data_IF_999159313135
#
_entry.id   IF_999159313135
#
_cell.length_a   1.000
_cell.length_b   1.000
_cell.length_c   1.000
_cell.angle_alpha   90.00
_cell.angle_beta   90.00
_cell.angle_gamma   90.00
#
_symmetry.space_group_name_H-M   'P 1'
#
loop_
_entity.id
_entity.type
_entity.pdbx_description
1 polymer ?
#
# COMPACT_ATOMS: atom_id res chain seq x y z
N UNK A 1 -0.33 -22.51 7.13
CA UNK A 1 0.45 -20.97 6.34
C UNK A 1 -0.38 -19.71 5.82
N UNK A 2 -1.68 -18.99 6.97
CA UNK A 2 -2.80 -18.30 6.60
C UNK A 2 -2.37 -17.38 6.90
N UNK A 3 -1.43 -17.44 8.17
CA UNK A 3 -1.21 -15.57 9.24
C UNK A 3 -0.44 -14.64 8.01
N UNK A 4 0.87 -15.25 7.43
CA UNK A 4 1.35 -14.25 6.66
C UNK A 4 0.74 -13.28 5.96
N UNK A 5 -0.35 -14.02 4.91
CA UNK A 5 -1.10 -13.51 4.04
C UNK A 5 -2.08 -12.17 4.60
N UNK A 6 -2.91 -12.85 6.01
CA UNK A 6 -3.72 -11.62 6.11
C UNK A 6 -2.52 -10.73 7.01
N UNK A 7 -1.58 -10.78 7.20
CA UNK A 7 -0.68 -9.41 7.73
C UNK A 7 -0.37 -8.57 6.49
N UNK A 8 -0.19 -9.32 4.94
CA UNK A 8 0.16 -8.42 4.21
C UNK A 8 -1.05 -8.10 3.75
N UNK A 9 -1.66 -8.47 3.61
CA UNK A 9 -3.33 -7.92 2.87
C UNK A 9 -4.11 -6.63 4.13
N UNK A 10 -3.72 -6.64 5.37
CA UNK A 10 -3.87 -5.84 6.08
C UNK A 10 -2.94 -4.29 5.70
N UNK A 11 -1.93 -4.78 5.51
CA UNK A 11 -1.75 -3.62 4.91
C UNK A 11 -1.41 -2.67 3.72
N UNK A 12 -1.56 -3.71 2.88
CA UNK A 12 -1.83 -3.36 1.33
C UNK A 12 -3.50 -2.67 1.03
N UNK A 13 -4.26 -3.21 1.83
CA UNK A 13 -5.80 -2.33 1.57
C UNK A 13 -5.80 -1.14 1.89
N UNK A 14 -5.50 -0.44 3.41
CA UNK A 14 -5.14 0.46 3.38
C UNK A 14 -3.80 1.59 2.53
N UNK A 15 -3.30 0.84 1.92
CA UNK A 15 -2.16 1.51 0.91
C UNK A 15 -3.31 2.16 -0.33
N UNK A 16 -4.01 1.04 -0.90
CA UNK A 16 -4.65 1.06 -2.08
C UNK A 16 -5.88 1.96 -1.91
N UNK A 17 -6.38 1.58 -0.77
CA UNK A 17 -7.69 2.78 -1.13
C UNK A 17 -7.02 4.89 -1.25
N UNK A 18 -5.94 4.61 0.33
CA UNK A 18 -5.30 5.87 0.42
C UNK A 18 -4.83 6.71 -1.09
N UNK A 19 -4.34 5.21 -1.47
CA UNK A 19 -3.76 5.72 -3.05
C UNK A 19 -5.15 6.24 -4.11
N UNK A 20 -5.79 5.77 -4.09
CA UNK A 20 -7.01 5.50 -5.20
C UNK A 20 -7.30 6.82 -4.84
N UNK A 21 -7.41 7.09 -3.33
CA UNK A 21 -8.20 8.58 -3.31
C UNK A 21 -7.51 9.92 -3.97
N UNK A 22 -5.86 10.08 -3.55
CA UNK A 22 -5.21 10.61 -3.85
C UNK A 22 -4.77 10.62 -5.32
N UNK A 23 -5.30 9.89 -6.21
CA UNK A 23 -4.75 9.53 -7.66
C UNK A 23 -6.27 10.07 -7.88
N UNK A 24 -7.59 10.25 -7.44
CA UNK A 24 -8.85 10.65 -7.71
C UNK A 24 -8.56 12.21 -7.40
N UNK A 25 -8.04 12.54 -6.30
CA UNK A 25 -7.63 14.15 -6.47
C UNK A 25 -6.99 14.56 -7.20
N UNK A 26 -5.82 13.83 -8.05
CA UNK A 26 -5.08 14.18 -8.86
C UNK A 26 -5.46 13.98 -10.20
N UNK A 27 -6.94 13.20 -10.66
CA UNK A 27 -7.64 13.51 -11.62
C UNK A 27 -8.89 14.70 -11.66
N UNK A 28 -9.42 14.95 -10.58
CA UNK A 28 -10.28 15.58 -10.14
C UNK A 28 -10.40 16.95 -9.69
N UNK A 29 -8.84 17.01 -8.29
CA UNK A 29 -8.93 18.06 -7.85
C UNK A 29 -8.20 18.91 -7.89
N UNK A 30 -7.79 20.14 -7.29
CA UNK A 30 -7.28 20.93 -7.52
C UNK A 30 -5.66 21.12 -8.22
N UNK A 31 -5.89 21.91 -9.08
CA UNK A 31 -4.89 22.21 -10.16
C UNK A 31 -3.13 22.45 -9.27
N UNK A 32 -3.04 23.30 -7.63
CA UNK A 32 -2.30 23.46 -7.34
C UNK A 32 -1.73 22.25 -6.57
N UNK A 33 -2.33 21.08 -6.35
CA UNK A 33 -2.00 19.76 -5.49
C UNK A 33 -2.06 18.92 -6.05
N UNK A 34 -2.00 18.55 -7.73
CA UNK A 34 -2.57 18.28 -8.46
C UNK A 34 -1.31 17.49 -8.66
N UNK A 35 -0.21 17.62 -8.90
CA UNK A 35 1.12 17.14 -8.87
C UNK A 35 1.44 16.10 -7.37
N UNK A 36 1.03 16.66 -6.73
CA UNK A 36 1.62 16.21 -4.78
C UNK A 36 0.73 15.21 -4.86
N UNK A 37 -0.70 15.06 -4.93
CA UNK A 37 -1.91 14.07 -5.14
C UNK A 37 -1.04 13.06 -6.24
N UNK A 38 -1.21 13.19 -7.24
CA UNK A 38 -0.62 12.21 -8.25
C UNK A 38 1.12 11.70 -7.22
N UNK A 39 1.90 12.09 -7.12
CA UNK A 39 2.91 11.67 -6.73
C UNK A 39 2.80 10.75 -5.57
N UNK A 40 1.62 10.77 -4.10
CA UNK A 40 1.34 10.33 -3.51
C UNK A 40 0.60 9.45 -3.51
N UNK A 41 0.04 9.59 -4.43
CA UNK A 41 -1.33 7.97 -5.06
C UNK A 41 -0.59 7.17 -5.70
N UNK A 42 0.27 7.57 -6.36
CA UNK A 42 1.28 6.86 -7.01
C UNK A 42 2.33 5.72 -6.38
N UNK A 43 2.73 6.45 -5.35
CA UNK A 43 3.97 5.94 -4.56
C UNK A 43 3.23 4.75 -3.29
N UNK A 44 1.56 5.40 -2.62
CA UNK A 44 1.33 4.63 -2.46
C UNK A 44 0.74 3.17 -2.92
N UNK A 45 0.23 3.18 -3.95
CA UNK A 45 -0.48 2.18 -4.85
C UNK A 45 0.63 1.65 -5.19
N UNK A 46 2.26 1.74 -5.64
CA UNK A 46 3.30 1.25 -5.58
C UNK A 46 4.28 0.70 -4.50
N UNK A 47 4.33 1.20 -3.54
CA UNK A 47 4.61 0.81 -2.53
C UNK A 47 3.68 0.12 -1.96
N UNK A 48 2.52 -0.04 -1.72
CA UNK A 48 1.25 -1.38 -1.70
C UNK A 48 1.45 -2.50 -2.19
N UNK A 49 2.09 -2.45 -3.87
CA UNK A 49 1.98 -3.68 -4.57
C UNK A 49 3.57 -4.07 -3.97
N UNK A 50 4.86 -3.33 -4.23
CA UNK A 50 5.67 -3.83 -3.80
C UNK A 50 6.07 -4.67 -2.54
N UNK A 51 4.88 -3.98 -1.32
CA UNK A 51 4.79 -4.69 -0.04
C UNK A 51 5.16 -6.25 -0.09
N UNK A 52 4.16 -6.40 -1.55
CA UNK A 52 3.68 -8.07 -1.60
C UNK A 52 4.87 -8.77 -2.27
N UNK A 53 5.99 -8.21 -2.98
CA UNK A 53 6.97 -8.50 -3.54
C UNK A 53 8.02 -9.06 -1.82
N UNK A 54 7.89 -8.40 -1.09
CA UNK A 54 9.04 -8.17 -0.04
C UNK A 54 8.72 -9.47 0.80
N UNK A 55 9.29 -10.46 1.10
CA UNK A 55 9.76 -12.45 1.28
C UNK A 55 9.29 -11.80 2.97
N UNK A 56 8.06 -12.37 3.08
CA UNK A 56 8.06 -12.25 4.91
C UNK A 56 9.34 -13.42 5.33
N UNK A 57 9.69 -12.70 6.44
CA UNK A 57 10.57 -13.39 7.66
C UNK A 57 9.59 -14.77 7.78
N UNK A 58 10.49 -15.68 8.14
CA UNK A 58 9.84 -16.91 8.56
C UNK A 58 9.24 -16.74 9.76
N UNK A 59 8.09 -17.36 10.65
CA UNK A 59 7.46 -17.07 11.86
C UNK A 59 8.68 -17.88 12.82
N UNK A 60 9.62 -17.00 13.81
CA UNK A 60 9.62 -17.18 15.08
C UNK A 60 9.08 -18.90 15.27
N UNK A 61 10.27 -19.47 15.14
CA UNK A 61 9.22 -21.03 15.83
C UNK A 61 9.95 -20.45 17.44
N UNK A 62 8.28 -20.56 17.42
CA UNK A 62 8.28 -20.82 18.98
C UNK A 62 8.37 -22.15 19.51
N UNK A 63 9.78 -22.19 19.89
CA UNK A 63 10.28 -23.19 20.43
C UNK A 63 9.72 -23.72 21.95
N UNK A 64 8.60 -24.40 21.91
CA UNK A 64 8.03 -24.75 23.50
C UNK A 64 8.20 -26.48 22.77
#
# INVERSE_FOLDING_TARGET
MSRNRNAKGIVLVPCLLLGGAFLSAAAWGEQSNQLLALLIGLGLVGAGLLAQFIPTAPPEKDEL
#
